data_IF_651462802684
#
_entry.id   IF_651462802684
#
_cell.length_a   1.000
_cell.length_b   1.000
_cell.length_c   1.000
_cell.angle_alpha   90.00
_cell.angle_beta   90.00
_cell.angle_gamma   90.00
#
_symmetry.space_group_name_H-M   'P 1'
#
loop_
_entity.id
_entity.type
_entity.pdbx_description
1 polymer ?
#
# COMPACT_ATOMS: atom_id res chain seq x y z
N UNK A 1 23.90 -13.86 -13.36
CA UNK A 1 22.39 -14.07 -12.56
C UNK A 1 22.03 -12.84 -12.00
N UNK A 2 22.78 -12.23 -11.32
CA UNK A 2 21.96 -11.18 -10.90
C UNK A 2 21.56 -10.26 -11.65
N UNK A 3 22.86 -9.72 -12.75
CA UNK A 3 21.84 -8.74 -12.97
C UNK A 3 20.76 -9.12 -14.32
N UNK A 4 20.72 -10.82 -14.29
CA UNK A 4 18.95 -10.70 -15.08
C UNK A 4 17.93 -10.71 -14.16
N UNK A 5 18.42 -10.95 -12.83
CA UNK A 5 17.14 -10.97 -11.85
C UNK A 5 16.60 -9.76 -11.45
N UNK A 6 17.63 -8.76 -11.39
CA UNK A 6 17.62 -7.11 -11.52
C UNK A 6 16.61 -6.61 -12.08
N UNK A 7 16.76 -7.11 -13.68
CA UNK A 7 16.37 -6.24 -15.15
C UNK A 7 14.85 -7.36 -14.84
N UNK A 8 14.52 -8.61 -14.54
CA UNK A 8 13.21 -9.48 -14.15
C UNK A 8 12.52 -8.96 -13.06
N UNK A 9 13.06 -8.22 -11.99
CA UNK A 9 11.97 -7.63 -11.11
C UNK A 9 11.59 -6.53 -11.48
N UNK A 10 12.93 -5.59 -11.97
CA UNK A 10 12.03 -4.42 -12.66
C UNK A 10 10.79 -4.41 -14.06
N UNK A 11 10.87 -5.38 -14.57
CA UNK A 11 10.03 -5.81 -15.87
C UNK A 11 8.36 -6.49 -14.98
N UNK A 12 8.91 -7.07 -14.04
CA UNK A 12 8.10 -7.69 -13.68
C UNK A 12 6.79 -6.31 -11.88
N UNK A 13 7.92 -5.81 -12.10
CA UNK A 13 6.99 -4.20 -10.97
C UNK A 13 6.49 -3.38 -12.26
N UNK A 14 6.99 -3.12 -13.48
CA UNK A 14 6.16 -2.45 -14.44
C UNK A 14 4.85 -2.73 -15.06
N UNK A 15 5.11 -4.41 -14.93
CA UNK A 15 3.77 -4.83 -15.40
C UNK A 15 2.75 -4.96 -14.34
N UNK A 16 3.27 -5.13 -13.54
CA UNK A 16 2.40 -4.74 -12.00
C UNK A 16 1.79 -3.38 -11.68
N UNK A 17 2.46 -2.16 -11.94
CA UNK A 17 2.44 -0.87 -12.20
C UNK A 17 1.20 -0.88 -13.14
N UNK A 18 1.35 -1.52 -14.66
CA UNK A 18 0.19 -1.04 -15.28
C UNK A 18 -0.99 -1.58 -15.35
N UNK A 19 -1.18 -2.85 -14.72
CA UNK A 19 -2.49 -3.24 -14.13
C UNK A 19 -2.90 -2.75 -12.52
N UNK A 20 -2.54 -2.17 -12.71
CA UNK A 20 -2.99 -1.64 -10.71
C UNK A 20 -4.46 -1.24 -10.84
N UNK A 21 -5.15 -1.42 -9.95
CA UNK A 21 -6.43 -1.03 -9.78
C UNK A 21 -7.17 -1.63 -10.88
N UNK A 22 -7.17 -3.15 -11.47
CA UNK A 22 -7.62 -4.00 -11.98
C UNK A 22 -7.17 -5.34 -11.20
N UNK A 23 -7.51 -5.28 -9.89
CA UNK A 23 -7.39 -6.39 -9.12
C UNK A 23 -7.67 -7.36 -9.55
N UNK A 24 -9.04 -7.85 -10.01
CA UNK A 24 -9.77 -9.16 -10.36
C UNK A 24 -9.26 -9.65 -12.01
N UNK A 25 -8.71 -8.77 -12.94
CA UNK A 25 -7.53 -8.98 -13.85
C UNK A 25 -6.70 -10.20 -13.47
N UNK A 26 -6.96 -11.14 -14.35
CA UNK A 26 -5.87 -12.43 -14.45
C UNK A 26 -4.29 -12.16 -14.97
N UNK A 27 -4.16 -11.09 -15.28
CA UNK A 27 -2.81 -10.19 -15.64
C UNK A 27 -2.12 -10.07 -14.77
N UNK A 28 -2.83 -9.28 -13.25
CA UNK A 28 -2.61 -8.62 -12.39
C UNK A 28 -2.20 -10.09 -11.10
N UNK A 29 -2.90 -10.66 -11.39
CA UNK A 29 -2.72 -12.06 -10.50
C UNK A 29 -1.40 -12.42 -10.92
N UNK A 30 -1.08 -13.05 -12.32
CA UNK A 30 -0.13 -12.99 -12.95
C UNK A 30 1.27 -12.85 -12.78
N UNK A 31 1.53 -11.51 -12.43
CA UNK A 31 2.53 -10.49 -12.23
C UNK A 31 2.84 -10.21 -10.57
N UNK A 32 1.99 -10.47 -10.48
CA UNK A 32 1.79 -10.26 -8.48
C UNK A 32 2.99 -12.00 -8.26
N UNK A 33 2.74 -12.93 -8.92
CA UNK A 33 3.03 -14.51 -8.47
C UNK A 33 4.12 -14.14 -8.98
N UNK A 34 4.99 -13.56 -10.26
CA UNK A 34 6.17 -13.74 -10.26
C UNK A 34 6.84 -12.61 -10.02
N UNK A 35 6.29 -11.34 -9.37
CA UNK A 35 7.23 -10.41 -8.46
C UNK A 35 7.05 -11.18 -7.17
N UNK A 36 6.58 -11.81 -6.57
CA UNK A 36 6.71 -12.34 -5.38
C UNK A 36 7.64 -13.47 -5.58
N UNK A 37 7.62 -14.56 -6.37
CA UNK A 37 8.60 -14.89 -7.00
C UNK A 37 10.38 -15.10 -7.14
N UNK A 38 10.35 -13.50 -7.29
CA UNK A 38 11.74 -12.72 -7.55
C UNK A 38 12.01 -12.47 -6.52
N UNK A 39 10.87 -11.35 -5.73
CA UNK A 39 11.18 -11.02 -4.17
C UNK A 39 12.11 -12.43 -3.57
N UNK A 40 11.32 -13.17 -3.91
CA UNK A 40 11.16 -14.49 -2.21
C UNK A 40 12.77 -15.00 -2.56
N UNK A 41 13.21 -14.84 -4.18
CA UNK A 41 14.18 -15.67 -3.80
C UNK A 41 15.71 -14.94 -4.03
N UNK A 42 15.83 -13.56 -3.57
CA UNK A 42 16.60 -12.68 -3.44
C UNK A 42 17.24 -13.06 -1.59
N UNK A 43 18.14 -13.45 -1.42
CA UNK A 43 19.10 -13.53 -0.60
C UNK A 43 19.34 -12.36 0.37
N UNK A 44 18.91 -10.96 -0.04
CA UNK A 44 19.32 -9.76 0.27
C UNK A 44 18.50 -8.77 -0.60
N UNK A 45 17.85 -7.84 -0.20
CA UNK A 45 17.28 -6.94 -1.36
C UNK A 45 18.29 -5.42 -1.89
N UNK A 46 19.15 -5.89 -2.77
CA UNK A 46 19.94 -4.93 -3.27
C UNK A 46 19.50 -3.41 -2.94
N UNK A 47 20.67 -2.07 -2.39
CA UNK A 47 19.96 -0.77 -2.23
C UNK A 47 19.27 0.05 -3.55
N UNK A 48 19.30 -0.53 -4.77
CA UNK A 48 19.03 0.22 -5.65
C UNK A 48 17.92 -0.66 -6.42
N UNK A 49 17.37 -1.37 -5.54
CA UNK A 49 16.46 -2.71 -5.71
C UNK A 49 14.89 -2.10 -4.76
N UNK A 50 15.51 -1.65 -3.40
CA UNK A 50 14.37 -1.45 -2.48
C UNK A 50 13.05 -0.74 -2.88
N UNK A 51 13.52 0.47 -3.59
CA UNK A 51 12.07 1.09 -4.43
C UNK A 51 11.21 0.19 -4.76
N UNK A 52 11.93 -0.31 -5.45
CA UNK A 52 11.19 -1.44 -6.83
C UNK A 52 10.51 -2.52 -5.98
N UNK A 53 11.08 -2.94 -4.81
CA UNK A 53 10.43 -4.36 -3.74
C UNK A 53 9.05 -3.61 -3.22
N UNK A 54 9.74 -2.23 -2.50
CA UNK A 54 8.29 -1.47 -1.65
C UNK A 54 7.48 -1.38 -2.33
N UNK A 55 7.43 -0.71 -3.59
CA UNK A 55 6.42 -0.45 -4.77
C UNK A 55 5.86 -1.73 -4.94
N UNK A 56 6.27 -2.80 -5.44
CA UNK A 56 5.73 -3.89 -5.25
C UNK A 56 5.01 -5.01 -4.38
N UNK A 57 5.66 -4.65 -3.50
CA UNK A 57 4.44 -5.19 -1.90
C UNK A 57 3.71 -4.29 -1.36
N UNK A 58 3.74 -3.15 -2.13
CA UNK A 58 2.29 -1.88 -1.18
C UNK A 58 1.53 -2.68 -2.49
N UNK A 59 1.67 -2.56 -3.60
CA UNK A 59 0.69 -2.62 -4.62
C UNK A 59 -0.24 -4.15 -4.54
N UNK A 60 0.82 -5.05 -4.28
CA UNK A 60 0.16 -6.52 -3.86
C UNK A 60 -0.92 -6.41 -2.47
N UNK A 61 -0.01 -5.60 -1.68
CA UNK A 61 -1.18 -5.38 -0.33
C UNK A 61 -2.02 -4.31 -0.41
N UNK A 62 -1.89 -3.72 -1.24
CA UNK A 62 -3.22 -2.66 -1.59
C UNK A 62 -4.37 -3.65 -2.21
N UNK A 63 -3.46 -4.65 -3.19
CA UNK A 63 -5.05 -4.77 -4.09
C UNK A 63 -5.86 -6.08 -2.96
N UNK A 64 -4.99 -6.21 -2.42
CA UNK A 64 -5.82 -7.46 -1.07
C UNK A 64 -6.30 -6.56 -0.15
N UNK A 65 -6.22 -5.13 -0.08
CA UNK A 65 -6.87 -4.64 1.28
C UNK A 65 -7.90 -4.48 2.02
N UNK A 66 -9.33 -5.04 0.89
CA UNK A 66 -10.23 -5.35 1.84
C UNK A 66 -10.45 -6.91 2.49
N UNK A 67 -9.53 -7.74 1.76
CA UNK A 67 -9.32 -9.15 2.43
C UNK A 67 -8.89 -9.12 3.83
N UNK A 68 -9.66 -8.96 5.03
CA UNK A 68 -9.38 -8.88 6.69
C UNK A 68 -8.95 -10.54 6.28
N UNK A 69 -9.38 -11.06 5.98
CA UNK A 69 -8.41 -13.03 6.00
C UNK A 69 -7.09 -12.98 5.66
N UNK A 70 -6.59 -11.83 4.70
CA UNK A 70 -5.35 -12.55 3.82
C UNK A 70 -4.30 -12.02 5.00
N UNK A 71 -3.58 -12.48 5.01
CA UNK A 71 -2.27 -12.30 5.91
C UNK A 71 -1.01 -12.34 5.43
N UNK A 72 -0.09 -11.45 5.28
CA UNK A 72 1.05 -11.38 4.40
C UNK A 72 2.05 -11.29 6.21
N UNK A 73 1.97 -10.90 7.07
CA UNK A 73 2.75 -11.21 8.55
C UNK A 73 2.76 -12.10 8.99
N UNK A 74 3.63 -12.20 9.99
CA UNK A 74 3.42 -13.60 11.28
C UNK A 74 2.32 -13.35 11.94
N UNK A 75 2.54 -12.10 12.41
CA UNK A 75 1.25 -11.28 13.13
C UNK A 75 -0.04 -11.21 12.13
N UNK A 76 -0.99 -12.24 12.78
CA UNK A 76 -2.23 -11.99 11.96
C UNK A 76 -2.79 -10.89 12.42
N UNK A 77 -2.61 -10.06 13.04
CA UNK A 77 -3.19 -8.62 13.56
C UNK A 77 -2.75 -7.73 12.50
N UNK A 78 -2.05 -7.91 11.75
CA UNK A 78 -1.78 -6.85 10.81
C UNK A 78 -2.47 -7.27 9.37
N UNK A 79 -3.41 -6.26 8.80
CA UNK A 79 -3.84 -6.38 7.73
C UNK A 79 -2.76 -6.27 7.08
N UNK A 80 -3.67 -6.57 5.89
CA UNK A 80 -3.72 -6.08 4.08
C UNK A 80 -2.79 -5.04 4.17
N UNK A 81 -3.62 -4.03 4.49
CA UNK A 81 -3.56 -2.49 4.50
C UNK A 81 -2.48 -1.80 5.56
N UNK A 82 -2.33 -2.25 7.16
CA UNK A 82 -1.28 -1.85 8.16
C UNK A 82 -0.39 -2.48 7.56
N UNK A 83 0.18 -3.64 6.79
CA UNK A 83 1.47 -4.01 5.64
C UNK A 83 1.68 -2.98 4.82
N UNK A 84 0.87 -2.79 3.72
CA UNK A 84 1.07 -1.53 2.71
C UNK A 84 1.22 -0.22 3.59
N UNK A 85 0.72 0.03 4.31
CA UNK A 85 1.74 0.91 5.51
C UNK A 85 3.09 1.32 5.67
N UNK A 86 3.39 0.09 6.03
CA UNK A 86 4.76 0.19 6.30
C UNK A 86 5.68 -0.06 5.38
N UNK A 87 5.59 -0.31 3.65
CA UNK A 87 6.15 -0.34 2.80
C UNK A 87 5.58 1.51 1.87
N UNK A 88 4.81 2.14 2.15
CA UNK A 88 4.79 3.16 2.21
C UNK A 88 5.37 4.33 2.48
N UNK A 89 5.41 4.07 4.12
CA UNK A 89 6.49 4.44 4.94
C UNK A 89 7.78 4.26 4.77
N UNK A 90 8.29 3.40 4.02
CA UNK A 90 9.87 3.20 3.87
C UNK A 90 9.95 3.83 2.18
N UNK A 91 9.18 3.44 1.56
CA UNK A 91 9.60 4.61 0.34
C UNK A 91 9.30 6.12 0.40
N UNK A 92 8.78 6.75 0.89
CA UNK A 92 8.64 8.04 1.63
C UNK A 92 9.81 8.55 2.52
N UNK A 93 10.66 7.56 3.19
CA UNK A 93 11.74 7.45 3.68
C UNK A 93 12.81 7.79 2.66
N UNK A 94 12.67 7.09 1.49
CA UNK A 94 13.73 6.87 0.31
C UNK A 94 13.58 8.44 -0.07
N UNK A 95 12.36 9.30 -0.41
CA UNK A 95 12.47 10.00 -1.40
C UNK A 95 11.81 11.42 -0.62
N UNK A 96 12.46 12.81 -1.01
CA UNK A 96 12.24 13.98 -0.30
C UNK A 96 11.46 14.63 -1.12
N UNK A 97 11.16 14.18 -2.44
CA UNK A 97 10.55 15.49 -4.02
C UNK A 97 9.26 15.51 -3.72
N UNK A 98 8.67 14.70 -2.88
CA UNK A 98 7.03 14.33 -3.30
C UNK A 98 5.80 14.39 -1.70
N UNK A 99 6.67 15.33 -0.84
CA UNK A 99 6.10 15.20 0.68
C UNK A 99 4.64 15.23 0.51
N UNK A 100 3.58 16.12 -0.60
CA UNK A 100 2.36 16.50 -0.44
C UNK A 100 1.21 14.93 -1.37
N UNK A 101 1.87 14.52 -2.25
CA UNK A 101 1.20 12.88 -2.60
C UNK A 101 1.69 11.82 -1.61
N UNK A 102 2.97 11.82 -1.21
CA UNK A 102 3.18 10.80 -0.18
C UNK A 102 2.29 11.23 1.38
N UNK A 103 2.07 12.12 2.12
CA UNK A 103 1.16 12.76 3.03
C UNK A 103 -0.53 12.41 2.53
N UNK A 104 -0.52 12.29 1.02
CA UNK A 104 -2.23 12.19 0.81
C UNK A 104 -2.20 10.90 0.89
N UNK A 105 -1.50 9.90 0.25
CA UNK A 105 -1.64 8.55 0.04
C UNK A 105 -1.23 7.79 1.18
N UNK A 106 -0.51 8.21 2.65
CA UNK A 106 -0.44 7.96 3.73
C UNK A 106 -1.74 8.03 4.54
N UNK A 107 -2.20 9.23 4.45
CA UNK A 107 -3.17 9.63 5.25
C UNK A 107 -4.44 8.56 4.67
N UNK A 108 -4.64 8.34 3.35
CA UNK A 108 -5.78 7.73 2.75
C UNK A 108 -5.53 6.38 3.05
N UNK A 109 -4.52 5.81 3.18
CA UNK A 109 -4.13 4.39 3.58
C UNK A 109 -4.40 4.22 5.10
N UNK A 110 -4.24 5.08 6.23
CA UNK A 110 -4.68 5.18 7.52
C UNK A 110 -6.09 5.21 7.66
N UNK A 111 -6.79 5.91 6.77
CA UNK A 111 -8.06 5.96 6.91
C UNK A 111 -9.08 4.62 6.90
N UNK A 112 -8.13 4.15 5.26
CA UNK A 112 -8.54 3.12 4.93
C UNK A 112 -8.70 1.67 5.47
N UNK A 113 -7.71 2.09 6.52
CA UNK A 113 -7.32 0.36 7.49
C UNK A 113 -8.41 0.58 8.77
N UNK A 114 -9.05 1.88 9.23
CA UNK A 114 -9.82 1.92 9.69
C UNK A 114 -11.25 1.61 8.84
N UNK A 115 -11.67 1.86 7.66
CA UNK A 115 -12.48 1.87 6.74
C UNK A 115 -13.21 0.67 6.58
N UNK A 116 -11.92 -0.29 6.17
CA UNK A 116 -12.34 -1.39 6.20
C UNK A 116 -12.83 -2.20 7.00
N UNK A 117 -12.43 -2.03 8.65
CA UNK A 117 -12.66 -2.78 9.62
C UNK A 117 -14.37 -2.28 9.89
N UNK A 118 -14.55 -1.00 9.65
CA UNK A 118 -15.89 -0.35 10.09
C UNK A 118 -16.76 -0.80 8.82
N UNK A 119 -16.59 -1.10 7.96
CA UNK A 119 -17.10 -1.32 6.38
C UNK A 119 -17.69 -3.10 7.00
N UNK A 120 -16.65 -4.21 7.47
CA UNK A 120 -16.80 -5.06 7.76
C UNK A 120 -17.66 -5.37 9.26
N UNK A 121 -17.61 -4.39 9.95
CA UNK A 121 -18.80 -4.65 11.42
C UNK A 121 -18.00 -4.90 12.54
N UNK A 122 -16.63 -4.49 12.41
CA UNK A 122 -15.44 -5.07 13.33
C UNK A 122 -15.50 -3.88 13.96
N UNK A 123 -15.87 -3.46 14.62
CA UNK A 123 -15.69 -2.28 15.47
C UNK A 123 -14.66 -1.78 17.40
N UNK A 124 -14.46 -3.31 17.21
CA UNK A 124 -13.72 -3.71 18.80
C UNK A 124 -12.46 -3.32 17.61
N UNK A 125 -11.97 -4.21 16.72
CA UNK A 125 -10.67 -4.33 15.95
C UNK A 125 -10.42 -3.06 15.12
N UNK A 126 -11.36 -2.30 14.87
CA UNK A 126 -11.43 -0.83 14.33
C UNK A 126 -10.86 -0.04 15.51
N UNK A 127 -11.13 0.06 16.84
CA UNK A 127 -10.70 0.73 17.93
C UNK A 127 -9.14 0.00 18.20
N UNK A 128 -8.65 -1.17 18.11
CA UNK A 128 -7.52 -1.71 18.54
C UNK A 128 -6.61 -1.55 17.41
N UNK A 129 -6.90 -0.79 15.89
CA UNK A 129 -5.98 -0.47 14.89
C UNK A 129 -5.42 0.81 14.88
N UNK A 130 -6.67 1.15 15.14
CA UNK A 130 -6.58 2.84 15.25
C UNK A 130 -5.04 3.33 16.72
N UNK A 131 -5.61 2.40 17.98
CA UNK A 131 -4.64 2.65 18.74
C UNK A 131 -2.79 2.56 18.08
N UNK A 132 -2.99 1.06 17.57
CA UNK A 132 -1.56 1.01 17.04
C UNK A 132 -0.95 2.27 16.22
N UNK A 133 -2.05 2.42 15.51
CA UNK A 133 -1.57 3.39 14.05
C UNK A 133 -1.26 4.93 14.41
N UNK A 134 -1.41 5.22 15.65
CA UNK A 134 -1.38 6.43 15.89
C UNK A 134 -0.58 6.65 17.26
N UNK A 135 0.45 5.90 17.38
CA UNK A 135 1.46 5.55 18.96
C UNK A 135 2.25 7.30 19.05
N UNK A 136 2.04 8.44 19.47
CA UNK A 136 2.33 9.10 19.96
C UNK A 136 2.52 10.16 19.33
N UNK A 137 2.39 10.30 17.96
CA UNK A 137 3.01 10.96 17.13
C UNK A 137 1.54 12.42 17.29
N UNK A 138 2.51 13.60 17.64
CA UNK A 138 1.70 14.78 17.97
C UNK A 138 1.13 15.35 16.86
N UNK A 139 1.15 15.11 15.27
CA UNK A 139 1.09 15.74 13.86
C UNK A 139 -0.08 14.67 13.51
N UNK A 140 -0.39 13.99 14.26
CA UNK A 140 -1.63 12.62 13.40
C UNK A 140 -2.67 12.77 14.71
N UNK A 141 -2.79 13.10 15.86
CA UNK A 141 -4.05 13.50 16.94
C UNK A 141 -4.73 14.06 15.90
N UNK A 142 -5.02 15.13 15.39
CA UNK A 142 -6.38 15.37 14.50
C UNK A 142 -7.04 14.36 13.95
N UNK A 143 -6.28 13.33 12.85
CA UNK A 143 -6.97 12.48 12.61
C UNK A 143 -7.37 11.50 13.19
N UNK A 144 -6.45 11.10 14.02
CA UNK A 144 -6.61 10.03 15.41
C UNK A 144 -8.46 10.52 15.51
N UNK A 145 -8.57 11.60 16.46
CA UNK A 145 -9.42 12.15 17.40
C UNK A 145 -10.53 12.08 15.96
N UNK A 146 -10.87 12.41 14.73
CA UNK A 146 -11.82 11.89 13.74
C UNK A 146 -12.47 10.80 13.70
N UNK A 147 -10.90 9.68 13.28
CA UNK A 147 -11.45 8.72 13.14
C UNK A 147 -11.45 7.86 14.54
N UNK A 148 -11.30 8.35 15.44
CA UNK A 148 -12.11 7.92 16.99
C UNK A 148 -13.85 7.76 17.02
N UNK A 149 -13.72 9.20 16.72
CA UNK A 149 -15.28 9.82 16.55
C UNK A 149 -16.29 8.81 15.46
N UNK A 150 -15.66 8.62 14.50
CA UNK A 150 -16.46 7.47 13.65
C UNK A 150 -16.38 6.36 14.04
N UNK A 151 -15.55 5.44 14.82
CA UNK A 151 -15.49 4.05 15.04
C UNK A 151 -16.43 4.29 16.30
N UNK A 152 -16.94 5.35 17.25
CA UNK A 152 -17.66 5.25 18.15
C UNK A 152 -19.50 5.16 17.47
N UNK A 153 -19.29 5.93 16.14
CA UNK A 153 -20.54 6.66 15.70
C UNK A 153 -20.92 4.70 15.77
N UNK A 154 -20.08 3.91 15.05
CA UNK A 154 -20.47 2.19 14.37
C UNK A 154 -21.02 1.99 13.16
N UNK A 155 -20.94 3.65 12.33
CA UNK A 155 -21.36 3.97 11.19
C UNK A 155 -20.85 4.25 9.95
N UNK A 156 -19.99 2.76 9.48
CA UNK A 156 -19.16 3.31 8.24
C UNK A 156 -19.75 4.02 7.00
N UNK A 157 -20.71 4.58 6.80
CA UNK A 157 -21.66 5.54 6.02
C UNK A 157 -20.86 6.70 6.33
N UNK A 158 -20.14 7.16 6.65
CA UNK A 158 -20.03 9.30 7.42
C UNK A 158 -19.08 9.60 6.44
N UNK A 159 -19.54 10.97 6.42
CA UNK A 159 -18.83 11.37 4.98
C UNK A 159 -17.61 11.42 4.74
N UNK A 160 -16.83 11.35 5.98
CA UNK A 160 -15.50 11.57 5.88
C UNK A 160 -14.61 10.15 5.54
N UNK A 161 -15.31 9.10 5.66
CA UNK A 161 -14.95 7.53 5.20
C UNK A 161 -15.61 7.37 3.82
N UNK A 162 -16.65 8.16 3.10
CA UNK A 162 -17.05 8.44 1.89
C UNK A 162 -16.73 9.16 1.24
N UNK A 163 -15.61 10.52 1.48
CA UNK A 163 -14.93 11.19 1.04
C UNK A 163 -13.34 10.88 0.42
N UNK A 164 -12.93 10.04 1.49
CA UNK A 164 -11.34 9.48 1.70
C UNK A 164 -11.82 7.88 1.29
N UNK A 165 -12.47 7.71 0.28
CA UNK A 165 -12.74 6.62 -0.35
C UNK A 165 -11.65 5.27 -0.99
N UNK A 166 -11.57 4.18 -0.87
CA UNK A 166 -10.63 3.05 -1.06
C UNK A 166 -10.27 3.49 -3.06
N UNK A 167 -11.67 3.75 -3.93
CA UNK A 167 -11.16 3.98 -5.17
C UNK A 167 -10.30 5.75 -5.16
N UNK A 168 -10.04 6.42 -4.42
CA UNK A 168 -9.19 7.73 -3.89
C UNK A 168 -8.08 7.56 -3.81
N UNK A 169 -7.84 5.82 -2.91
CA UNK A 169 -6.62 5.24 -2.34
C UNK A 169 -5.82 5.34 -3.95
N UNK A 170 -6.44 4.04 -4.49
CA UNK A 170 -6.28 3.80 -5.84
C UNK A 170 -5.85 4.75 -6.58
N UNK A 171 -6.50 5.53 -6.56
CA UNK A 171 -6.22 6.92 -8.24
C UNK A 171 -5.27 8.16 -7.47
N UNK A 172 -4.68 8.01 -6.21
CA UNK A 172 -3.30 8.44 -5.77
C UNK A 172 -2.54 7.58 -5.93
N UNK A 173 -2.10 6.50 -5.46
CA UNK A 173 -1.31 5.26 -5.60
C UNK A 173 -1.10 5.36 -7.27
N UNK A 174 -1.88 5.16 -8.53
CA UNK A 174 -1.59 5.41 -9.84
C UNK A 174 -0.74 6.97 -10.35
N UNK A 175 -1.28 7.72 -9.48
CA UNK A 175 -0.32 9.07 -10.18
C UNK A 175 1.17 9.23 -9.41
N UNK A 176 1.17 8.17 -8.32
CA UNK A 176 2.63 7.61 -7.73
C UNK A 176 3.50 6.66 -8.17
N UNK A 177 2.75 6.08 -9.08
CA UNK A 177 3.12 4.94 -10.08
C UNK A 177 3.76 5.97 -11.79
N UNK A 178 2.92 6.40 -11.90
CA UNK A 178 3.14 7.65 -13.17
C UNK A 178 4.64 8.27 -12.91
N UNK A 179 4.37 8.72 -11.71
CA UNK A 179 5.91 9.43 -11.21
C UNK A 179 7.19 8.34 -11.57
N UNK A 180 6.78 6.95 -10.84
CA UNK A 180 7.94 6.13 -10.41
C UNK A 180 8.34 5.57 -11.87
N UNK A 181 7.22 5.20 -13.11
CA UNK A 181 7.57 4.75 -14.15
C UNK A 181 8.15 5.42 -15.14
N UNK A 182 8.37 7.58 -15.05
CA UNK A 182 8.69 8.11 -15.20
C UNK A 182 10.27 8.26 -15.20
N UNK A 183 10.55 7.86 -14.19
CA UNK A 183 11.96 8.25 -13.27
C UNK A 183 12.52 6.80 -13.99
N UNK A 184 12.11 5.84 -14.39
CA UNK A 184 12.66 4.25 -14.59
C UNK A 184 12.47 3.90 -16.43
N UNK A 185 11.92 5.37 -16.60
CA UNK A 185 11.46 5.20 -18.20
C UNK A 185 13.16 4.54 -18.91
N UNK A 186 14.09 4.32 -18.17
CA UNK A 186 15.32 4.34 -18.83
C UNK A 186 15.72 2.56 -18.70
N UNK A 187 14.74 1.54 -17.84
CA UNK A 187 14.75 0.28 -17.96
C UNK A 187 15.13 -0.35 -19.70
N UNK A 188 16.21 -0.81 -19.68
CA UNK A 188 16.35 -1.26 -21.04
C UNK A 188 14.97 -2.80 -21.90
N UNK A 189 14.66 -3.59 -20.46
CA UNK A 189 13.37 -4.35 -21.25
C UNK A 189 12.24 -3.91 -21.25
N UNK A 190 12.04 -2.83 -21.11
CA UNK A 190 10.54 -1.89 -21.46
C UNK A 190 10.68 -0.85 -23.02
N UNK A 191 11.67 -0.69 -23.95
CA UNK A 191 11.71 -0.31 -25.03
C UNK A 191 11.53 -1.98 -25.79
#
# INVERSE_FOLDING_TARGET
EAVAADWMLGFACCCLCRHFGEEGSAAFRRWRDVAQALINGLSEIPTHQKKTVHLCQLLIRVAKGKNLECHFESDHRISPLDSALSFWTSIEREEIKVEKLHEEIRRLIQIQIVAVHMENGYFKEATEVLERLFTDSASDKPLRVKLATVIKSKDPYVPLLQSFSYSLLISKIKSYIELFMKENETNFLIQ
#
